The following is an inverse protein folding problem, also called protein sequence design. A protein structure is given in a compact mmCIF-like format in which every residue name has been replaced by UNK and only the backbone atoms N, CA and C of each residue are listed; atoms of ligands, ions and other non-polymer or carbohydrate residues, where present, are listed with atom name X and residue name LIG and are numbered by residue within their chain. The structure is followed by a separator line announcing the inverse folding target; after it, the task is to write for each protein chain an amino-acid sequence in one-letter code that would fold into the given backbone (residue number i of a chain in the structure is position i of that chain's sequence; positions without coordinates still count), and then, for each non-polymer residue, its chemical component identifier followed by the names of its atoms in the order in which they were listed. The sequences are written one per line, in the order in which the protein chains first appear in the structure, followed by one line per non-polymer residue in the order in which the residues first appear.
data_IF_041896183295
#
_entry.id   IF_041896183295
#
_cell.length_a   1.000
_cell.length_b   1.000
_cell.length_c   1.000
_cell.angle_alpha   90.00
_cell.angle_beta   90.00
_cell.angle_gamma   90.00
#
_symmetry.space_group_name_H-M   'P 1'
#
loop_
_entity.id
_entity.type
_entity.pdbx_description
1 polymer ?
#
# COMPACT_ATOMS: atom_id res chain seq x y z
N UNK A 1 -19.73 -17.61 -6.74
CA UNK A 1 -19.62 -16.14 -6.69
C UNK A 1 -18.90 -15.41 -7.51
N UNK A 2 -19.87 -14.15 -7.86
CA UNK A 2 -18.63 -13.25 -8.82
C UNK A 2 -17.42 -12.70 -8.57
N UNK A 3 -16.35 -12.72 -9.82
CA UNK A 3 -15.10 -11.95 -9.15
C UNK A 3 -15.13 -10.43 -9.10
N UNK A 4 -14.64 -9.77 -8.39
CA UNK A 4 -14.47 -8.43 -8.63
C UNK A 4 -13.38 -7.94 -8.61
N UNK A 5 -12.66 -7.23 -8.84
CA UNK A 5 -11.24 -6.30 -9.23
C UNK A 5 -11.70 -5.36 -7.62
N UNK A 6 -11.01 -5.21 -7.06
CA UNK A 6 -11.17 -4.74 -5.07
C UNK A 6 -9.46 -3.87 -5.13
N UNK A 7 -8.97 -3.18 -6.32
CA UNK A 7 -7.65 -2.60 -5.60
C UNK A 7 -8.21 -1.53 -4.78
N UNK A 8 -7.27 -1.38 -3.96
CA UNK A 8 -6.80 -0.34 -3.10
C UNK A 8 -5.82 0.40 -2.80
N UNK A 9 -5.49 1.20 -1.95
CA UNK A 9 -4.37 1.86 -1.83
C UNK A 9 -4.46 2.20 0.12
N UNK A 10 -2.98 1.61 0.48
CA UNK A 10 -2.68 2.18 1.60
C UNK A 10 -1.83 3.86 1.79
N UNK A 11 -1.80 4.75 2.53
CA UNK A 11 -1.48 5.79 2.96
C UNK A 11 -0.38 6.01 4.03
N UNK A 12 0.37 6.33 4.56
CA UNK A 12 1.00 7.00 5.70
C UNK A 12 2.20 7.70 5.78
N UNK A 13 1.85 8.93 6.44
CA UNK A 13 2.52 9.57 6.71
C UNK A 13 3.51 9.03 7.81
N UNK A 14 4.75 8.85 8.04
CA UNK A 14 6.22 8.97 9.19
C UNK A 14 5.81 10.02 10.24
N UNK A 15 6.03 9.88 11.17
CA UNK A 15 6.73 10.88 12.15
C UNK A 15 8.04 11.36 11.90
N UNK A 16 9.06 10.86 11.50
CA UNK A 16 9.89 10.94 10.93
C UNK A 16 10.90 10.14 9.82
N UNK A 17 10.50 10.37 8.49
CA UNK A 17 10.84 9.82 7.36
C UNK A 17 12.61 9.72 7.37
N UNK A 18 13.03 8.50 7.03
CA UNK A 18 14.35 8.35 6.74
C UNK A 18 14.39 6.53 5.60
N UNK A 19 14.31 7.64 4.22
CA UNK A 19 14.22 6.64 2.96
C UNK A 19 14.97 5.14 3.55
N UNK A 20 16.17 5.43 3.62
CA UNK A 20 17.35 4.74 3.80
C UNK A 20 17.05 3.59 5.05
N UNK A 21 16.63 3.75 5.72
CA UNK A 21 16.31 2.67 6.83
C UNK A 21 14.81 2.13 6.76
N UNK A 22 13.74 3.40 6.33
CA UNK A 22 12.18 2.82 6.48
C UNK A 22 12.07 1.99 4.87
N UNK A 23 12.70 2.07 4.10
CA UNK A 23 12.05 1.05 3.36
C UNK A 23 12.42 -1.07 3.91
N UNK A 24 13.88 -0.76 4.69
CA UNK A 24 14.02 -2.25 5.54
C UNK A 24 12.85 -2.69 6.27
N UNK A 25 12.34 -1.63 6.63
CA UNK A 25 11.43 -1.76 8.11
C UNK A 25 9.60 -1.99 7.38
N UNK A 26 9.26 -1.19 6.21
CA UNK A 26 8.42 -1.15 5.41
C UNK A 26 8.79 -3.29 4.80
N UNK A 27 9.81 -3.44 4.58
CA UNK A 27 10.41 -4.86 3.74
C UNK A 27 9.56 -5.64 4.89
N UNK A 28 10.47 -5.42 5.73
CA UNK A 28 10.15 -6.58 6.87
C UNK A 28 8.97 -6.71 7.20
N UNK A 29 8.00 -5.73 7.14
CA UNK A 29 6.64 -5.43 8.00
C UNK A 29 5.67 -6.22 6.88
N UNK A 30 6.11 -5.98 5.41
CA UNK A 30 5.15 -7.01 4.31
C UNK A 30 5.90 -7.99 4.00
N UNK A 31 7.07 -8.70 4.39
CA UNK A 31 7.43 -9.52 4.48
C UNK A 31 6.32 -10.86 5.83
N UNK A 32 6.33 -10.25 6.88
CA UNK A 32 5.10 -10.73 7.91
C UNK A 32 3.43 -11.44 6.94
N UNK A 33 2.86 -10.38 6.06
CA UNK A 33 1.81 -10.83 4.77
C UNK A 33 1.95 -12.72 4.21
N UNK A 34 1.43 -13.25 4.79
CA UNK A 34 1.63 -14.50 4.08
C UNK A 34 1.38 -14.84 2.43
N UNK A 35 -0.02 -13.82 2.52
CA UNK A 35 -0.24 -13.90 0.87
C UNK A 35 0.87 -13.03 0.01
N UNK A 36 1.69 -11.93 0.40
CA UNK A 36 2.50 -11.14 -0.20
C UNK A 36 3.76 -12.28 -0.95
N UNK A 37 4.20 -11.91 -1.77
CA UNK A 37 5.18 -13.55 -2.55
C UNK A 37 6.02 -12.58 -3.05
N UNK A 38 7.02 -12.80 -3.50
CA UNK A 38 8.26 -12.64 -4.50
C UNK A 38 8.75 -10.94 -4.39
N UNK A 39 8.47 -10.31 -2.75
CA UNK A 39 9.18 -9.39 -2.64
C UNK A 39 10.14 -8.58 -2.86
N UNK A 40 10.02 -7.85 -3.93
CA UNK A 40 11.81 -6.89 -4.00
C UNK A 40 12.05 -5.48 -4.08
N UNK A 41 13.06 -5.20 -3.59
CA UNK A 41 13.47 -3.58 -3.77
C UNK A 41 14.12 -3.48 -4.97
N UNK A 42 13.40 -1.93 -5.82
CA UNK A 42 14.30 -1.42 -6.58
C UNK A 42 14.33 -0.39 -5.88
N UNK A 43 15.26 0.54 -5.91
CA UNK A 43 15.47 1.73 -6.17
C UNK A 43 15.97 2.51 -7.43
N UNK A 44 14.97 4.09 -7.67
CA UNK A 44 14.54 4.53 -8.82
C UNK A 44 15.04 6.15 -8.54
N UNK A 45 15.15 6.81 -9.33
CA UNK A 45 15.67 7.99 -9.62
C UNK A 45 15.64 8.56 -10.72
N UNK A 46 15.20 9.74 -10.71
CA UNK A 46 14.41 11.04 -11.95
C UNK A 46 14.51 12.42 -11.27
N UNK A 47 15.19 12.93 -12.32
CA UNK A 47 15.36 14.26 -11.94
C UNK A 47 15.84 15.17 -10.92
N UNK A 48 17.09 14.24 -9.78
CA UNK A 48 17.66 14.77 -8.82
C UNK A 48 16.63 13.89 -7.73
N UNK A 49 15.32 13.31 -7.64
CA UNK A 49 14.67 12.71 -6.75
C UNK A 49 14.92 11.01 -6.83
N UNK A 50 15.18 10.78 -5.10
CA UNK A 50 15.38 9.29 -5.41
C UNK A 50 14.38 8.66 -4.20
N UNK A 51 13.93 7.50 -4.77
CA UNK A 51 12.54 6.71 -3.91
C UNK A 51 12.68 5.23 -3.89
N UNK A 52 12.73 4.60 -3.17
CA UNK A 52 12.59 2.97 -3.47
C UNK A 52 11.49 2.46 -3.02
N UNK A 53 10.76 1.56 -4.65
CA UNK A 53 10.35 0.97 -4.24
C UNK A 53 10.25 -0.56 -3.89
N UNK A 54 8.58 -1.32 -3.73
CA UNK A 54 8.77 -3.00 -3.54
C UNK A 54 7.53 -3.22 -4.10
N UNK A 55 8.61 -4.23 -4.99
CA UNK A 55 7.08 -4.83 -5.99
C UNK A 55 6.88 -6.43 -5.33
N UNK A 56 6.04 -6.57 -5.74
CA UNK A 56 5.48 -8.39 -5.70
C UNK A 56 4.39 -8.82 -6.28
N UNK A 57 3.91 -9.93 -5.70
CA UNK A 57 2.42 -10.03 -6.20
C UNK A 57 1.92 -10.54 -4.53
N UNK A 58 0.54 -10.77 -5.04
CA UNK A 58 -0.37 -10.79 -4.21
C UNK A 58 -1.08 -12.46 -4.30
N UNK A 59 -0.93 -13.44 -3.70
CA UNK A 59 -1.07 -14.65 -3.90
C UNK A 59 -2.39 -14.81 -3.36
N UNK A 60 -3.61 -14.56 -3.51
CA UNK A 60 -5.11 -15.58 -2.73
C UNK A 60 -5.69 -16.18 -3.51
N UNK A 61 -6.32 -16.66 -2.99
CA UNK A 61 -7.49 -18.03 -3.86
C UNK A 61 -7.92 -17.24 -5.18
N UNK A 62 -8.70 -16.12 -4.92
CA UNK A 62 -9.10 -15.32 -6.15
C UNK A 62 -8.08 -15.12 -7.62
N UNK A 63 -7.13 -15.47 -6.74
CA UNK A 63 -5.94 -15.68 -8.16
C UNK A 63 -4.83 -14.62 -8.33
N UNK A 64 -3.57 -14.95 -8.30
CA UNK A 64 -2.40 -14.06 -7.88
C UNK A 64 -2.64 -12.40 -8.85
N UNK A 65 -2.06 -11.62 -8.15
CA UNK A 65 -2.56 -9.82 -8.84
C UNK A 65 -1.12 -9.28 -8.32
N UNK A 66 -0.97 -8.06 -8.53
CA UNK A 66 0.17 -7.20 -8.35
C UNK A 66 0.03 -6.27 -7.12
N UNK A 67 1.41 -6.26 -6.56
CA UNK A 67 1.49 -5.51 -5.62
C UNK A 67 2.45 -4.30 -5.63
N UNK A 68 2.55 -2.90 -5.14
CA UNK A 68 3.94 -2.04 -5.16
C UNK A 68 3.37 -1.19 -3.96
N UNK A 69 4.50 -0.87 -3.62
CA UNK A 69 4.99 0.24 -2.36
C UNK A 69 6.36 0.84 -3.37
N UNK A 70 5.71 2.59 -2.61
CA UNK A 70 6.83 3.15 -2.77
C UNK A 70 6.78 4.24 -1.40
N UNK A 71 7.94 4.45 -1.09
CA UNK A 71 8.51 4.96 0.03
C UNK A 71 9.52 6.41 -0.69
N UNK A 72 8.76 7.25 -0.01
CA UNK A 72 9.91 8.36 -0.12
C UNK A 72 9.97 9.24 1.20
N UNK A 73 11.16 9.63 1.07
CA UNK A 73 11.55 10.68 2.40
C UNK A 73 10.66 12.40 2.15
N UNK A 74 10.30 12.60 1.16
CA UNK A 74 9.96 14.06 0.82
C UNK A 74 8.74 14.01 0.44
N UNK A 75 7.24 14.70 1.27
CA UNK A 75 6.07 14.65 1.15
C UNK A 75 5.51 16.37 0.25
N UNK A 76 4.83 16.18 -0.23
CA UNK A 76 3.96 17.41 -0.85
C UNK A 76 2.59 17.83 -0.36
N UNK A 77 2.09 18.77 -0.53
CA UNK A 77 0.57 18.88 -0.48
C UNK A 77 -0.34 18.04 -1.55
N UNK A 78 0.18 17.72 -2.43
CA UNK A 78 -0.52 16.70 -2.97
C UNK A 78 -0.73 15.19 -2.89
N UNK A 79 0.53 14.74 -2.03
CA UNK A 79 1.42 13.76 -1.77
C UNK A 79 1.32 13.78 -0.23
N UNK A 80 0.78 13.91 0.74
CA UNK A 80 0.91 13.96 2.30
C UNK A 80 1.63 12.81 2.84
N UNK A 81 2.12 12.16 2.08
CA UNK A 81 2.71 10.67 3.00
C UNK A 81 4.17 10.21 2.23
N UNK A 82 4.65 9.19 3.30
CA UNK A 82 5.95 9.14 2.64
C UNK A 82 5.77 7.47 2.09
N UNK A 83 4.86 6.94 2.88
CA UNK A 83 4.60 5.08 1.90
C UNK A 83 3.12 5.51 1.16
N UNK A 84 3.20 4.88 0.11
CA UNK A 84 2.29 4.63 -0.78
C UNK A 84 2.30 3.03 -0.90
N UNK A 85 1.15 2.09 -0.97
CA UNK A 85 0.89 0.97 -1.22
C UNK A 85 -0.44 0.53 -2.08
N UNK A 86 0.09 0.20 -3.42
CA UNK A 86 -1.34 -0.30 -4.76
C UNK A 86 -1.22 -1.83 -4.20
N UNK A 87 -2.50 -2.31 -3.66
CA UNK A 87 -2.58 -3.93 -3.39
C UNK A 87 -4.24 -3.77 -4.50
N UNK A 88 -3.70 -4.05 -5.90
CA UNK A 88 -4.41 -4.59 -7.23
C UNK A 88 -4.61 -6.21 -6.43
N UNK A 89 -6.15 -6.34 -6.24
CA UNK A 89 -6.78 -8.10 -5.78
C UNK A 89 -7.92 -8.18 -6.18
N UNK A 90 -8.50 -9.29 -7.06
CA UNK A 90 -9.42 -9.69 -6.85
C UNK A 90 -10.19 -10.58 -5.94
N UNK A 91 -11.38 -10.43 -5.62
CA UNK A 91 -12.18 -10.98 -4.64
C UNK A 91 -13.90 -11.58 -4.80
N UNK A 92 -13.67 -12.35 -4.32
CA UNK A 92 -15.02 -13.06 -4.80
C UNK A 92 -16.20 -13.22 -3.58
N UNK A 93 -17.45 -12.18 -3.92
CA UNK A 93 -18.31 -11.50 -3.31
C UNK A 93 -19.73 -11.56 -3.87
N UNK A 94 -20.78 -11.29 -3.18
CA UNK A 94 -22.53 -11.18 -4.49
C UNK A 94 -22.18 -9.89 -4.90
N UNK A 95 -21.18 -8.81 -4.47
CA UNK A 95 -21.46 -7.81 -5.27
C UNK A 95 -20.21 -6.84 -4.89
N UNK A 96 -19.45 -5.69 -6.44
CA UNK A 96 -18.67 -5.16 -5.99
C UNK A 96 -18.33 -4.40 -4.64
N UNK A 97 -18.88 -4.11 -4.16
CA UNK A 97 -19.24 -3.39 -2.40
C UNK A 97 -19.12 -4.49 -0.92
N UNK A 98 -19.29 -5.18 -1.55
CA UNK A 98 -19.25 -6.37 -0.52
C UNK A 98 -17.25 -6.90 -0.96
N UNK A 99 -16.83 -7.08 -2.30
CA UNK A 99 -15.57 -7.18 -2.39
C UNK A 99 -14.61 -6.34 -2.05
N UNK A 100 -14.99 -4.90 -2.40
CA UNK A 100 -14.62 -3.59 -1.81
C UNK A 100 -14.00 -3.73 -0.30
N UNK A 101 -15.18 -4.01 0.55
CA UNK A 101 -15.10 -3.81 1.95
C UNK A 101 -14.25 -4.98 2.37
N UNK A 102 -14.40 -6.61 1.59
CA UNK A 102 -14.02 -7.43 2.23
C UNK A 102 -12.28 -7.01 2.00
N UNK A 103 -11.28 -6.64 1.20
CA UNK A 103 -10.05 -5.95 0.11
C UNK A 103 -9.94 -5.09 1.74
N UNK A 104 -10.65 -3.97 1.81
CA UNK A 104 -10.29 -2.72 2.90
C UNK A 104 -9.88 -3.56 4.30
N UNK A 105 -10.82 -4.80 4.86
CA UNK A 105 -10.67 -5.04 6.41
C UNK A 105 -9.76 -6.02 5.97
N UNK A 106 -9.45 -6.95 5.39
CA UNK A 106 -8.01 -7.45 4.83
C UNK A 106 -6.86 -6.71 5.08
N UNK A 107 -6.53 -5.45 4.45
CA UNK A 107 -5.81 -4.30 4.14
C UNK A 107 -5.71 -4.09 5.77
N UNK A 108 -6.57 -3.62 6.82
CA UNK A 108 -6.71 -2.90 7.67
C UNK A 108 -6.41 -3.62 8.73
N UNK A 109 -6.70 -5.31 8.35
CA UNK A 109 -6.27 -6.59 9.90
C UNK A 109 -4.72 -6.85 9.13
N UNK A 110 -4.23 -6.88 8.39
CA UNK A 110 -2.48 -7.46 8.13
C UNK A 110 -1.63 -6.47 7.87
N UNK A 111 -2.20 -4.93 6.88
CA UNK A 111 -0.59 -4.15 6.54
C UNK A 111 -0.95 -3.55 8.16
N UNK A 112 -2.19 -2.76 7.87
CA UNK A 112 -1.86 -1.96 9.07
C UNK A 112 -0.97 -1.97 10.29
N UNK A 113 -1.39 -3.11 11.48
CA UNK A 113 0.03 -3.15 12.20
C UNK A 113 0.47 -4.04 12.32
N UNK A 114 1.25 -4.42 11.15
CA UNK A 114 2.94 -4.43 10.77
C UNK A 114 3.66 -3.21 10.76
N UNK A 115 2.51 -2.32 9.74
CA UNK A 115 3.57 -1.45 9.41
C UNK A 115 3.69 -0.28 10.76
N UNK A 116 2.85 -0.68 11.52
CA UNK A 116 2.94 0.54 12.48
C UNK A 116 3.44 -0.36 13.79
N UNK A 117 4.02 -1.76 13.70
CA UNK A 117 4.68 -2.52 14.75
C UNK A 117 6.55 -2.11 13.90
N UNK A 118 6.64 -1.49 12.91
CA UNK A 118 8.12 -1.12 12.67
C UNK A 118 8.41 -0.13 12.48
N UNK A 119 7.30 0.90 11.90
CA UNK A 119 7.83 2.63 11.88
C UNK A 119 6.53 3.25 12.58
N UNK A 120 7.02 4.32 13.29
CA UNK A 120 5.92 5.20 13.95
C UNK A 120 5.28 6.10 12.95
N UNK A 121 3.69 5.93 12.39
CA UNK A 121 3.25 6.97 11.97
C UNK A 121 2.81 7.78 12.49
N UNK A 122 2.26 9.46 11.72
CA UNK A 122 1.44 10.03 12.08
C UNK A 122 -0.09 9.65 11.45
N UNK A 123 -0.30 9.39 10.54
CA UNK A 123 -1.37 8.96 9.84
C UNK A 123 -0.96 7.78 8.74
N UNK A 124 -2.23 6.67 8.88
CA UNK A 124 -2.07 5.76 7.68
C UNK A 124 -3.65 5.71 7.42
N UNK A 125 -4.04 5.54 6.29
CA UNK A 125 -5.34 5.35 5.90
C UNK A 125 -5.25 4.30 4.54
N UNK A 126 -6.85 3.62 4.98
CA UNK A 126 -6.76 2.77 3.66
C UNK A 126 -7.70 2.78 2.47
N UNK A 127 -7.55 3.16 1.40
CA UNK A 127 -8.69 3.90 0.29
C UNK A 127 -8.91 3.57 -0.70
N UNK A 128 -9.84 3.88 -1.32
CA UNK A 128 -10.47 3.16 -2.79
C UNK A 128 -9.57 4.23 -3.58
N UNK A 129 -9.31 3.99 -4.92
CA UNK A 129 -8.55 4.94 -5.98
C UNK A 129 -9.39 6.28 -6.13
N UNK A 130 -10.89 6.62 -5.84
CA UNK A 130 -11.45 7.67 -5.85
C UNK A 130 -11.56 8.70 -5.10
N UNK A 131 -10.88 8.09 -3.45
CA UNK A 131 -10.59 8.52 -2.46
C UNK A 131 -8.92 9.32 -2.22
N UNK A 132 -8.37 8.45 -3.50
CA UNK A 132 -6.84 9.17 -3.04
C UNK A 132 -7.05 10.53 -3.33
N UNK A 133 -7.28 11.43 -4.25
CA UNK A 133 -7.30 12.48 -5.08
C UNK A 133 -8.75 13.31 -5.24
N UNK A 134 -9.58 13.71 -4.86
CA UNK A 134 -10.52 14.65 -4.92
C UNK A 134 -9.93 16.10 -5.38
N UNK A 135 -9.51 16.77 -6.33
CA UNK A 135 -9.77 18.12 -6.26
C UNK A 135 -10.60 18.64 -5.93
N UNK A 136 -10.71 19.93 -4.55
CA UNK A 136 -11.34 20.69 -4.36
C UNK A 136 -11.53 21.57 -5.55
N UNK A 137 -13.06 21.66 -6.26
CA UNK A 137 -13.66 22.55 -7.22
C UNK A 137 -13.88 22.81 -5.80
N UNK A 138 -13.20 24.14 -5.59
CA UNK A 138 -13.28 25.42 -5.39
C UNK A 138 -13.97 26.38 -6.25
#
# INVERSE_FOLDING_TARGET
MAKFRADHYLTAEFEKADASTDTKRVLEALQGIKELKDLAVVSRKLEGKQWSEILGRVDIPAGSREFFAMIKKDTTPREPYNLFIRIDINQEAPDIGAARAAAKGWIESEFVPRIRAKIIVRSIRVLQPEELYRPRIS
#
